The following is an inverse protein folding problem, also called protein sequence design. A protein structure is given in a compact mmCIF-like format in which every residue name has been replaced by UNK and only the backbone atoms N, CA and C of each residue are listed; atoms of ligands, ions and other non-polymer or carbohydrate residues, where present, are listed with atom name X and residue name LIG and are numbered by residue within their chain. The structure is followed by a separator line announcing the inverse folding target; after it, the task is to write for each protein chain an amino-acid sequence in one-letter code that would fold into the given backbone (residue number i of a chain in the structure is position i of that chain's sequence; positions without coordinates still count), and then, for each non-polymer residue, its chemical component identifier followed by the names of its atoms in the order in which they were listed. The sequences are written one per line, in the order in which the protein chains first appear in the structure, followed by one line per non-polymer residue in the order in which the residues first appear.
data_IF_643970439710
#
_entry.id   IF_643970439710
#
_cell.length_a   1.000
_cell.length_b   1.000
_cell.length_c   1.000
_cell.angle_alpha   90.00
_cell.angle_beta   90.00
_cell.angle_gamma   90.00
#
_symmetry.space_group_name_H-M   'P 1'
#
loop_
_entity.id
_entity.type
_entity.pdbx_description
1 polymer ?
#
# COMPACT_ATOMS: atom_id res chain seq x y z
N UNK A 1 15.20 -8.53 -28.40
CA UNK A 1 16.20 -9.41 -27.48
C UNK A 1 16.01 -8.73 -26.24
N UNK A 2 15.75 -9.58 -25.50
CA UNK A 2 15.68 -8.89 -23.97
C UNK A 2 16.88 -9.27 -23.35
N UNK A 3 17.66 -8.14 -23.08
CA UNK A 3 18.93 -9.07 -22.65
C UNK A 3 18.49 -9.28 -20.93
N UNK A 4 19.08 -10.67 -20.79
CA UNK A 4 18.38 -11.19 -19.40
C UNK A 4 20.38 -11.05 -18.29
N UNK A 5 19.65 -9.63 -17.99
CA UNK A 5 20.91 -9.26 -16.68
C UNK A 5 20.55 -8.59 -15.26
N UNK A 6 19.58 -9.08 -14.92
CA UNK A 6 19.18 -8.18 -13.59
C UNK A 6 19.63 -9.85 -12.80
N UNK A 7 20.69 -9.63 -12.10
CA UNK A 7 21.04 -10.38 -10.94
C UNK A 7 20.40 -9.78 -9.78
N UNK A 8 18.95 -11.06 -9.69
CA UNK A 8 18.00 -10.64 -8.45
C UNK A 8 19.36 -11.60 -7.76
N UNK A 9 19.59 -10.83 -6.40
CA UNK A 9 20.32 -11.31 -5.08
C UNK A 9 20.37 -12.97 -5.46
N UNK A 10 21.61 -13.71 -5.63
CA UNK A 10 21.70 -14.85 -5.99
C UNK A 10 21.31 -15.89 -5.07
N UNK A 11 20.61 -15.30 -3.64
CA UNK A 11 20.74 -15.83 -2.43
C UNK A 11 19.49 -16.80 -2.46
N UNK A 12 18.06 -16.23 -2.95
CA UNK A 12 16.48 -17.17 -3.01
C UNK A 12 16.53 -17.82 -3.83
N UNK A 13 17.03 -17.34 -5.20
CA UNK A 13 16.36 -18.19 -6.22
C UNK A 13 17.55 -19.32 -6.22
N UNK A 14 18.80 -19.23 -6.34
CA UNK A 14 20.25 -19.77 -6.26
C UNK A 14 19.34 -21.30 -5.05
N UNK A 15 19.12 -20.35 -4.02
CA UNK A 15 19.26 -21.41 -2.66
C UNK A 15 17.78 -22.45 -2.94
N UNK A 16 17.06 -21.78 -3.60
CA UNK A 16 15.83 -22.62 -4.37
C UNK A 16 16.04 -23.58 -4.82
N UNK A 17 16.81 -23.23 -6.16
CA UNK A 17 17.37 -24.60 -7.09
C UNK A 17 18.10 -25.29 -6.62
N UNK A 18 18.73 -25.00 -5.69
CA UNK A 18 19.31 -26.45 -4.78
C UNK A 18 19.23 -27.27 -3.69
N UNK A 19 17.80 -26.30 -3.57
CA UNK A 19 16.29 -27.37 -2.85
C UNK A 19 16.14 -28.36 -3.34
N UNK A 20 15.42 -27.88 -4.26
CA UNK A 20 14.72 -28.55 -5.08
C UNK A 20 15.55 -29.87 -5.82
N UNK A 21 17.12 -29.67 -5.68
CA UNK A 21 17.83 -30.77 -6.31
C UNK A 21 18.18 -31.63 -5.17
N UNK A 22 17.95 -31.50 -3.73
CA UNK A 22 18.21 -32.21 -2.75
C UNK A 22 17.28 -32.79 -2.24
N UNK A 23 15.95 -32.72 -2.76
CA UNK A 23 14.61 -33.93 -2.32
C UNK A 23 14.25 -33.10 -0.84
N UNK A 24 14.71 -32.45 -0.57
CA UNK A 24 14.04 -31.65 0.88
C UNK A 24 12.37 -31.34 0.85
N UNK A 25 11.78 -31.28 1.50
CA UNK A 25 10.25 -30.76 1.61
C UNK A 25 10.08 -29.43 1.32
N UNK A 26 9.46 -29.51 0.45
CA UNK A 26 8.66 -28.20 -0.20
C UNK A 26 8.72 -26.51 1.02
N UNK A 27 10.01 -26.36 1.73
CA UNK A 27 10.02 -25.29 2.52
C UNK A 27 10.61 -24.07 1.83
N UNK A 28 9.96 -23.34 1.93
CA UNK A 28 9.98 -22.01 1.02
C UNK A 28 11.26 -21.66 2.00
N UNK A 29 12.47 -20.79 2.01
CA UNK A 29 13.01 -20.21 2.42
C UNK A 29 12.89 -18.83 2.58
N UNK A 30 12.40 -18.80 4.34
CA UNK A 30 12.06 -17.42 4.92
C UNK A 30 12.70 -16.89 5.53
N UNK A 31 12.98 -15.68 4.98
CA UNK A 31 14.33 -15.03 5.86
C UNK A 31 13.49 -14.84 7.19
N UNK A 32 14.48 -14.63 8.11
CA UNK A 32 13.96 -14.17 9.66
C UNK A 32 13.45 -12.87 9.84
N UNK A 33 14.23 -11.92 8.98
CA UNK A 33 13.44 -10.56 8.59
C UNK A 33 13.43 -10.28 7.25
N UNK A 34 12.44 -9.89 6.86
CA UNK A 34 11.62 -9.50 5.48
C UNK A 34 11.23 -8.44 5.44
N UNK A 35 11.00 -7.37 4.69
CA UNK A 35 10.13 -6.38 4.18
C UNK A 35 9.83 -6.61 3.21
N UNK A 36 8.29 -6.09 2.73
CA UNK A 36 7.67 -6.36 1.21
C UNK A 36 8.02 -5.33 0.77
N UNK A 37 8.03 -3.97 1.02
CA UNK A 37 8.69 -2.80 0.25
C UNK A 37 9.66 -2.77 -0.36
N UNK A 38 11.14 -3.62 0.16
CA UNK A 38 11.69 -3.22 0.18
C UNK A 38 12.01 -4.16 -0.91
N UNK A 39 11.58 -5.30 -1.29
CA UNK A 39 11.88 -6.64 -1.66
C UNK A 39 11.42 -6.08 -3.20
N UNK A 40 10.05 -5.44 -2.87
CA UNK A 40 8.74 -5.20 -4.40
C UNK A 40 9.54 -3.75 -4.56
N UNK A 41 9.98 -2.61 -4.21
CA UNK A 41 10.28 -1.59 -4.78
C UNK A 41 11.55 -0.76 -4.64
N UNK A 42 11.78 -0.81 -2.95
CA UNK A 42 13.30 -0.02 -2.94
C UNK A 42 14.37 -0.68 -3.67
N UNK A 43 14.78 -1.53 -3.32
CA UNK A 43 16.01 -2.55 -4.32
C UNK A 43 16.04 -2.36 -5.79
N UNK A 44 14.79 -2.37 -6.27
CA UNK A 44 14.51 -1.63 -7.61
C UNK A 44 14.90 0.06 -7.79
N UNK A 45 14.20 0.28 -7.04
CA UNK A 45 14.40 2.28 -6.83
C UNK A 45 15.69 2.22 -6.85
N UNK A 46 16.76 1.77 -6.15
CA UNK A 46 18.40 1.76 -6.52
C UNK A 46 18.68 1.27 -7.32
N UNK A 47 18.28 -0.35 -7.90
CA UNK A 47 18.95 -0.59 -8.78
C UNK A 47 19.02 -0.27 -10.45
N UNK A 48 17.36 0.59 -10.52
CA UNK A 48 17.03 0.63 -11.83
C UNK A 48 15.81 1.40 -11.51
N UNK A 49 16.15 3.01 -11.37
CA UNK A 49 15.57 4.36 -10.24
C UNK A 49 14.46 4.63 -11.63
N UNK A 50 15.00 4.51 -12.92
CA UNK A 50 14.21 5.31 -14.66
C UNK A 50 13.23 4.16 -15.08
N UNK A 51 13.27 2.96 -14.35
CA UNK A 51 12.43 1.40 -14.64
C UNK A 51 10.98 1.82 -14.40
N UNK A 52 10.47 1.61 -15.68
CA UNK A 52 8.81 1.72 -15.16
C UNK A 52 8.30 0.53 -14.38
N UNK A 53 7.55 1.19 -13.40
CA UNK A 53 7.21 -0.08 -12.04
C UNK A 53 5.24 -0.16 -12.42
N UNK A 54 4.56 0.78 -12.74
CA UNK A 54 3.63 1.12 -12.84
C UNK A 54 3.26 1.52 -14.18
N UNK A 55 2.32 1.35 -14.89
CA UNK A 55 1.33 2.14 -16.08
C UNK A 55 -0.32 2.22 -15.37
N UNK A 56 -0.62 3.62 -15.13
CA UNK A 56 -1.41 4.11 -15.03
C UNK A 56 -2.87 4.30 -16.22
N UNK A 57 -3.51 3.71 -16.12
CA UNK A 57 -4.62 4.00 -17.45
C UNK A 57 -5.82 4.15 -17.05
N UNK A 58 -6.21 5.67 -17.59
CA UNK A 58 -7.00 5.90 -17.55
C UNK A 58 -7.78 6.45 -18.54
N UNK A 59 -9.43 6.36 -18.67
CA UNK A 59 -10.19 6.59 -19.94
C UNK A 59 -9.95 8.18 -20.59
N UNK A 60 -9.78 9.00 -19.37
CA UNK A 60 -9.75 10.04 -20.19
C UNK A 60 -8.63 11.01 -20.25
N UNK A 61 -7.56 9.93 -20.13
CA UNK A 61 -6.14 10.43 -20.15
C UNK A 61 -5.27 9.23 -20.74
N UNK A 62 -3.98 10.50 -21.17
CA UNK A 62 -2.98 9.25 -21.77
C UNK A 62 -2.58 8.75 -20.42
N UNK A 63 -1.91 7.63 -20.66
CA UNK A 63 -0.86 6.31 -19.96
C UNK A 63 -0.06 7.11 -19.15
N UNK A 64 -0.08 7.20 -17.95
CA UNK A 64 0.64 8.06 -17.05
C UNK A 64 1.78 6.53 -16.36
N UNK A 65 3.06 6.87 -16.51
CA UNK A 65 4.06 5.79 -16.40
C UNK A 65 4.53 6.48 -15.41
N UNK A 66 4.88 5.34 -13.87
CA UNK A 66 5.39 5.22 -12.43
C UNK A 66 6.47 4.90 -12.53
N UNK A 67 7.76 5.19 -12.43
CA UNK A 67 8.91 4.61 -12.22
C UNK A 67 9.02 4.26 -10.83
N UNK A 68 10.23 3.29 -10.59
CA UNK A 68 10.71 2.62 -9.04
C UNK A 68 10.65 3.94 -8.23
N UNK A 69 11.65 4.70 -8.80
CA UNK A 69 12.34 5.96 -8.00
C UNK A 69 11.23 7.11 -7.48
N UNK A 70 10.21 7.17 -8.52
CA UNK A 70 8.79 7.91 -7.84
C UNK A 70 7.99 7.26 -6.60
N UNK A 71 7.56 5.79 -7.24
CA UNK A 71 7.06 4.99 -6.01
C UNK A 71 7.32 5.19 -5.07
N UNK A 72 8.67 4.71 -4.57
CA UNK A 72 9.64 5.00 -3.46
C UNK A 72 9.59 6.53 -2.92
N UNK A 73 9.83 7.50 -3.23
CA UNK A 73 9.71 8.93 -3.10
C UNK A 73 8.50 9.10 -2.58
N UNK A 74 7.09 8.71 -3.08
CA UNK A 74 5.96 8.92 -2.95
C UNK A 74 5.76 8.12 -1.19
N UNK A 75 6.12 6.43 -1.46
CA UNK A 75 5.72 5.75 -0.67
C UNK A 75 6.15 6.56 0.88
N UNK A 76 7.65 6.71 0.79
CA UNK A 76 8.71 6.89 1.82
C UNK A 76 8.07 8.34 2.54
N UNK A 77 7.59 9.42 1.48
CA UNK A 77 6.52 10.53 2.16
C UNK A 77 5.71 10.55 3.15
N UNK A 78 4.74 9.16 2.60
CA UNK A 78 3.27 8.51 3.58
C UNK A 78 3.75 7.68 4.88
N UNK A 79 5.01 7.36 4.77
CA UNK A 79 5.46 6.46 5.62
C UNK A 79 5.67 7.32 6.63
N UNK A 80 6.68 8.14 6.56
CA UNK A 80 6.86 9.28 7.38
C UNK A 80 5.55 9.99 8.11
N UNK A 81 4.78 10.43 7.32
CA UNK A 81 3.05 10.79 8.11
C UNK A 81 2.45 9.84 8.50
N UNK A 82 3.12 8.50 8.44
CA UNK A 82 2.43 7.35 9.30
C UNK A 82 2.90 7.34 11.09
N UNK A 83 4.55 7.56 10.66
CA UNK A 83 5.44 7.86 11.94
C UNK A 83 4.91 8.98 12.64
N UNK A 84 4.67 10.14 11.84
CA UNK A 84 4.40 11.20 12.91
C UNK A 84 3.41 11.16 13.36
N UNK A 85 2.45 10.65 13.06
CA UNK A 85 0.82 10.20 13.78
C UNK A 85 0.71 8.86 14.58
N UNK A 86 1.88 8.74 14.80
CA UNK A 86 2.14 7.07 15.66
C UNK A 86 1.50 6.03 15.66
N UNK A 87 1.72 5.61 13.94
CA UNK A 87 1.21 4.35 13.82
C UNK A 87 2.47 3.95 13.94
N UNK A 88 2.16 2.57 14.44
CA UNK A 88 3.57 1.71 14.74
C UNK A 88 3.75 0.61 13.99
N UNK A 89 4.67 -0.41 14.13
CA UNK A 89 4.24 -1.82 13.51
C UNK A 89 3.23 -2.50 14.37
N UNK A 90 2.91 -3.56 13.24
CA UNK A 90 1.33 -4.07 13.80
C UNK A 90 0.37 -3.07 14.29
N UNK A 91 0.29 -2.01 13.66
CA UNK A 91 -0.89 -0.87 13.37
C UNK A 91 -1.69 -1.17 12.23
N UNK A 92 -2.66 -1.70 12.15
CA UNK A 92 -3.76 -1.76 10.82
C UNK A 92 -4.40 -0.65 10.19
N UNK A 93 -3.83 -0.41 9.02
CA UNK A 93 -4.06 0.39 7.54
C UNK A 93 -5.20 0.38 7.08
N UNK A 94 -6.40 0.79 6.89
CA UNK A 94 -7.28 0.47 5.71
C UNK A 94 -7.09 0.91 4.67
N UNK A 95 -7.21 0.41 3.30
CA UNK A 95 -7.46 1.38 2.13
C UNK A 95 -8.64 0.65 1.35
N UNK A 96 -9.06 1.83 1.36
CA UNK A 96 -10.29 2.04 0.34
C UNK A 96 -10.55 2.91 -0.77
N UNK A 97 -9.47 2.49 -1.84
CA UNK A 97 -9.54 2.88 -3.10
C UNK A 97 -9.49 2.42 -4.47
N UNK A 98 -10.00 2.75 -5.71
CA UNK A 98 -10.19 2.56 -6.59
C UNK A 98 -8.45 2.17 -7.11
N UNK A 99 -8.30 1.39 -7.89
CA UNK A 99 -7.11 0.68 -8.28
C UNK A 99 -6.14 1.88 -8.93
N UNK A 100 -4.93 2.09 -8.50
CA UNK A 100 -4.20 3.06 -9.28
C UNK A 100 -2.99 3.46 -8.40
N UNK A 101 -2.13 4.03 -8.71
CA UNK A 101 -0.62 4.66 -7.93
C UNK A 101 -0.72 4.42 -6.58
N UNK A 102 -1.97 5.13 -6.23
CA UNK A 102 -2.21 5.23 -4.32
C UNK A 102 -2.37 4.39 -3.52
N UNK A 103 -3.01 3.06 -4.28
CA UNK A 103 -2.87 2.12 -3.64
C UNK A 103 -1.56 1.16 -2.92
N UNK A 104 -1.07 1.54 -4.51
CA UNK A 104 0.95 0.94 -4.07
C UNK A 104 1.47 1.73 -2.89
N UNK A 105 1.27 3.07 -3.01
CA UNK A 105 2.01 3.69 -2.64
C UNK A 105 1.44 3.38 -0.95
N UNK A 106 0.17 3.82 -0.38
CA UNK A 106 0.12 3.47 0.45
C UNK A 106 0.17 1.57 1.08
N UNK A 107 0.37 0.76 0.75
CA UNK A 107 0.78 -0.30 0.65
C UNK A 107 2.42 -0.64 0.92
N UNK A 108 3.48 0.01 0.20
CA UNK A 108 4.41 0.61 0.44
C UNK A 108 4.65 1.34 1.50
N UNK A 109 4.11 2.07 1.83
CA UNK A 109 4.41 3.13 2.62
C UNK A 109 4.23 2.31 4.49
N UNK A 110 3.17 1.44 3.96
CA UNK A 110 2.63 0.88 5.48
C UNK A 110 3.43 -0.50 6.07
N UNK A 111 3.95 -1.18 4.36
CA UNK A 111 4.78 -2.47 4.53
C UNK A 111 6.60 -1.66 5.24
N UNK A 112 6.64 -1.24 4.70
CA UNK A 112 8.02 0.20 5.08
C UNK A 112 8.23 0.29 6.66
N UNK A 113 7.14 0.72 7.41
CA UNK A 113 6.99 0.55 8.45
C UNK A 113 6.55 -0.29 9.24
N UNK A 114 6.24 -1.85 8.96
CA UNK A 114 5.82 -2.54 9.81
C UNK A 114 4.56 -2.72 9.99
N UNK A 115 3.49 -1.96 9.58
CA UNK A 115 1.97 -1.86 9.64
C UNK A 115 1.61 -3.28 8.58
N UNK A 116 0.17 -2.98 9.24
CA UNK A 116 -0.43 -3.94 8.95
C UNK A 116 -1.60 -3.53 7.47
N UNK A 117 -1.46 -3.61 6.36
CA UNK A 117 -2.60 -3.34 5.26
C UNK A 117 -3.72 -4.31 5.34
N UNK A 118 -5.10 -3.43 5.40
CA UNK A 118 -6.37 -3.79 5.40
C UNK A 118 -6.56 -3.88 3.66
N UNK A 119 -7.03 -3.78 2.69
CA UNK A 119 -7.25 -3.78 1.04
C UNK A 119 -8.82 -3.90 1.59
N UNK A 120 -9.44 -2.85 1.44
CA UNK A 120 -11.16 -2.88 1.06
C UNK A 120 -11.73 -2.63 0.11
N UNK A 121 -12.91 -2.94 -0.22
CA UNK A 121 -13.39 -2.86 -1.86
C UNK A 121 -14.09 -1.84 -2.07
N UNK A 122 -14.03 -1.14 -3.13
CA UNK A 122 -14.70 0.10 -3.18
C UNK A 122 -16.14 -0.30 -3.36
N UNK A 123 -16.61 -0.97 -3.50
CA UNK A 123 -18.32 -1.60 -4.16
C UNK A 123 -18.86 -2.13 -2.66
N UNK A 124 -17.85 -2.32 -1.25
CA UNK A 124 -18.79 -2.47 -0.01
C UNK A 124 -19.18 -1.63 0.74
N UNK A 125 -20.84 -1.93 0.88
CA UNK A 125 -21.12 -0.93 1.50
C UNK A 125 -21.51 -0.58 2.89
N UNK A 126 -22.14 0.81 3.73
CA UNK A 126 -21.13 0.88 4.97
C UNK A 126 -21.44 -0.41 5.89
N UNK A 127 -22.47 -1.09 5.92
CA UNK A 127 -22.63 -2.36 6.83
C UNK A 127 -21.38 -3.12 6.65
N UNK A 128 -20.81 -3.19 5.59
CA UNK A 128 -19.63 -4.48 4.84
C UNK A 128 -18.20 -4.16 5.46
N UNK A 129 -18.29 -2.32 5.37
CA UNK A 129 -17.31 -1.33 5.91
C UNK A 129 -16.97 -1.32 7.23
N UNK A 130 -18.11 -1.27 8.12
CA UNK A 130 -18.22 -1.24 9.61
C UNK A 130 -17.78 -2.42 10.32
N UNK A 131 -18.07 -4.07 9.71
CA UNK A 131 -17.70 -4.60 10.39
C UNK A 131 -16.20 -5.09 9.97
N UNK A 132 -15.80 -4.95 9.04
CA UNK A 132 -14.41 -4.92 8.69
C UNK A 132 -13.06 -4.16 9.29
N UNK A 133 -13.96 -3.46 9.47
CA UNK A 133 -12.75 -1.93 10.47
C UNK A 133 -12.90 -2.02 11.70
N UNK A 134 -13.55 -2.56 11.81
CA UNK A 134 -14.47 -2.86 13.67
C UNK A 134 -13.57 -4.50 14.22
N UNK A 135 -13.81 -5.08 13.05
CA UNK A 135 -13.14 -6.92 13.08
C UNK A 135 -11.45 -6.42 13.25
N UNK A 136 -10.94 -5.45 12.33
CA UNK A 136 -9.78 -5.10 12.23
C UNK A 136 -9.02 -4.38 13.75
N UNK A 137 -9.69 -3.51 13.94
CA UNK A 137 -9.40 -2.37 14.80
C UNK A 137 -8.33 -1.19 14.01
N UNK A 138 -8.63 -1.21 12.80
CA UNK A 138 -8.00 -0.33 12.39
C UNK A 138 -7.66 1.47 12.47
N UNK A 139 -6.86 1.21 12.59
CA UNK A 139 -6.24 3.21 13.39
C UNK A 139 -6.37 4.25 12.22
N UNK A 140 -6.22 4.14 11.07
CA UNK A 140 -5.94 4.82 10.10
C UNK A 140 -6.64 3.96 9.00
N UNK A 141 -7.63 4.94 7.70
CA UNK A 141 -8.08 4.74 6.36
C UNK A 141 -7.74 5.60 5.55
N UNK A 142 -7.11 5.09 4.52
CA UNK A 142 -6.82 5.95 3.32
C UNK A 142 -8.16 5.80 2.57
N UNK A 143 -8.66 6.66 1.48
CA UNK A 143 -9.84 6.86 1.34
C UNK A 143 -9.80 7.68 -0.03
N UNK A 144 -10.51 7.64 -0.62
CA UNK A 144 -11.14 9.21 -1.81
C UNK A 144 -12.57 9.62 -1.44
N UNK A 145 -12.82 10.81 -1.92
CA UNK A 145 -14.09 12.09 -1.68
C UNK A 145 -14.96 10.86 -2.08
N UNK A 146 -15.11 10.09 -3.27
CA UNK A 146 -16.59 9.43 -3.72
C UNK A 146 -16.65 8.19 -2.49
N UNK A 147 -15.96 7.82 -1.71
CA UNK A 147 -16.04 6.44 -0.81
C UNK A 147 -16.08 7.25 0.20
N UNK A 148 -16.13 8.57 1.07
CA UNK A 148 -15.89 8.93 2.25
C UNK A 148 -17.41 8.84 2.38
N UNK A 149 -18.38 9.07 1.62
CA UNK A 149 -19.64 9.31 1.88
C UNK A 149 -20.30 7.98 2.60
N UNK A 150 -19.53 7.13 2.26
CA UNK A 150 -20.12 5.63 2.83
C UNK A 150 -19.02 5.35 4.39
N UNK A 151 -18.05 5.81 4.57
CA UNK A 151 -17.68 6.19 5.79
C UNK A 151 -18.33 7.20 7.11
N UNK A 152 -18.78 8.05 6.30
CA UNK A 152 -19.18 8.95 7.78
C UNK A 152 -20.61 8.12 8.36
N UNK A 153 -21.57 7.50 8.08
CA UNK A 153 -22.09 7.40 8.39
C UNK A 153 -21.69 6.32 9.92
N UNK A 154 -20.65 5.68 10.07
CA UNK A 154 -20.63 4.27 10.42
C UNK A 154 -19.32 4.72 11.75
N UNK A 155 -18.55 6.00 11.53
CA UNK A 155 -17.21 6.21 12.27
C UNK A 155 -17.79 6.39 13.27
N UNK A 156 -19.17 6.55 13.80
CA UNK A 156 -19.44 6.53 15.54
C UNK A 156 -19.53 5.21 16.16
N UNK A 157 -19.59 3.88 15.44
CA UNK A 157 -19.33 2.54 15.44
C UNK A 157 -17.55 2.22 15.31
N UNK A 158 -16.89 3.07 15.05
CA UNK A 158 -15.82 2.76 14.81
C UNK A 158 -14.70 3.57 16.02
N UNK A 159 -14.27 3.39 17.23
CA UNK A 159 -13.57 3.84 18.33
C UNK A 159 -12.39 3.63 18.15
N UNK A 160 -11.56 2.62 16.85
CA UNK A 160 -10.09 2.41 17.08
C UNK A 160 -9.68 3.25 15.91
N UNK A 161 -10.29 4.09 14.80
CA UNK A 161 -10.36 4.77 13.77
C UNK A 161 -10.18 5.85 14.20
N UNK A 162 -9.07 6.62 14.23
CA UNK A 162 -7.63 7.39 14.74
C UNK A 162 -8.43 8.29 13.17
N UNK A 163 -8.18 8.07 12.36
CA UNK A 163 -8.02 8.84 11.38
C UNK A 163 -8.32 8.57 9.75
N UNK A 164 -8.65 9.83 9.07
CA UNK A 164 -9.22 9.18 7.92
C UNK A 164 -8.60 10.38 7.16
N UNK A 165 -7.77 9.72 6.23
CA UNK A 165 -6.65 10.33 5.06
C UNK A 165 -7.51 10.19 3.53
N UNK A 166 -7.75 11.41 3.18
CA UNK A 166 -8.45 11.77 1.72
C UNK A 166 -7.58 11.81 0.72
N UNK A 167 -7.33 10.76 -0.35
CA UNK A 167 -6.95 11.09 -1.50
C UNK A 167 -7.62 12.18 -2.59
N UNK A 168 -7.16 13.14 -3.43
CA UNK A 168 -7.55 13.77 -4.49
C UNK A 168 -8.96 14.65 -3.92
N UNK A 169 -8.59 15.22 -3.19
CA UNK A 169 -9.08 16.19 -2.62
C UNK A 169 -7.97 17.49 -2.74
N UNK A 170 -8.97 18.54 -3.49
CA UNK A 170 -8.22 19.79 -3.85
C UNK A 170 -8.45 20.68 -2.53
N UNK A 171 -7.72 21.87 -2.27
CA UNK A 171 -8.23 22.94 -1.30
C UNK A 171 -9.66 23.74 -1.71
N UNK A 172 -10.50 23.44 -2.57
CA UNK A 172 -11.67 24.09 -2.68
C UNK A 172 -12.37 23.07 -2.14
N UNK A 173 -12.23 22.25 -1.66
CA UNK A 173 -12.94 20.79 -1.62
C UNK A 173 -13.24 20.80 0.24
N UNK A 174 -11.95 21.19 0.59
CA UNK A 174 -11.65 21.37 2.04
C UNK A 174 -12.53 22.16 3.17
N UNK A 175 -12.50 23.60 2.23
CA UNK A 175 -13.82 24.45 2.72
C UNK A 175 -14.97 24.36 2.67
N UNK A 176 -15.37 22.99 2.35
CA UNK A 176 -16.97 22.54 2.09
C UNK A 176 -17.46 21.90 3.35
N UNK A 177 -16.50 21.01 3.82
CA UNK A 177 -16.72 20.19 4.59
C UNK A 177 -16.81 20.58 6.56
N UNK A 178 -16.95 21.41 6.77
CA UNK A 178 -17.27 22.10 8.39
C UNK A 178 -18.57 21.93 8.75
N UNK A 179 -18.81 20.81 9.70
CA UNK A 179 -19.80 20.56 10.40
C UNK A 179 -20.63 21.69 10.69
N UNK A 180 -21.82 21.85 10.47
CA UNK A 180 -22.69 23.37 11.28
C UNK A 180 -22.82 22.24 12.24
#
# INVERSE_FOLDING_TARGET
MIQAGTRFAPSILSQMAKRQEAGADDIWPVPDLFNIADMCCDRWAVAQPDRVALIDVRDDAPPKHWTYAELLRAATKLAHYFKSHHIVPGDRIAVLLPQGPEVLIAHFAAYRIGAIILPLFTLFGPDALAYRLRDSGAKLIITDAGSLNKLVPILPDLPELERILVCGLNDKDIDKQEPT
#
